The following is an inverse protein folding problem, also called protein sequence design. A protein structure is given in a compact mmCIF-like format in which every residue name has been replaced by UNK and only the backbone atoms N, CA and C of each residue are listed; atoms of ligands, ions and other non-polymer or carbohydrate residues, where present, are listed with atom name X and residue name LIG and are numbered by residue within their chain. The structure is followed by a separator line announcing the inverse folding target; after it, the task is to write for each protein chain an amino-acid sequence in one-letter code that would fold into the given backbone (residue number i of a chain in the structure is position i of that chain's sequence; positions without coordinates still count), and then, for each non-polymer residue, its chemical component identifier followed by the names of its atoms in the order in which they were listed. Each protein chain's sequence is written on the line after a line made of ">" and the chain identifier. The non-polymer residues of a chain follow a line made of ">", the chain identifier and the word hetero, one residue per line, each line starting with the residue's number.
data_IF_754314467429
#
_entry.id   IF_754314467429
#
_cell.length_a   1.000
_cell.length_b   1.000
_cell.length_c   1.000
_cell.angle_alpha   90.00
_cell.angle_beta   90.00
_cell.angle_gamma   90.00
#
_symmetry.space_group_name_H-M   'P 1'
#
loop_
_entity.id
_entity.type
_entity.pdbx_description
1 polymer ?
#
# COMPACT_ATOMS: atom_id res chain seq x y z
N UNK A 1 -5.99 0.46 -10.77
CA UNK A 1 -4.65 -0.15 -11.47
C UNK A 1 -4.00 1.53 -12.43
N UNK A 2 -4.47 1.99 -13.25
CA UNK A 2 -4.42 3.23 -13.62
C UNK A 2 -3.60 4.67 -12.97
N UNK A 3 -3.96 4.51 -11.78
CA UNK A 3 -3.16 5.44 -10.80
C UNK A 3 -2.07 5.32 -10.42
N UNK A 4 -1.88 3.94 -9.75
CA UNK A 4 -0.20 3.08 -9.11
C UNK A 4 0.73 3.47 -10.53
N UNK A 5 0.36 3.01 -12.07
CA UNK A 5 1.07 3.58 -12.84
C UNK A 5 1.79 4.94 -12.91
N UNK A 6 0.60 5.97 -13.35
CA UNK A 6 0.95 7.05 -13.45
C UNK A 6 1.64 7.70 -12.32
N UNK A 7 1.71 7.27 -11.09
CA UNK A 7 2.13 7.91 -10.03
C UNK A 7 3.40 6.81 -9.12
N UNK A 8 3.68 5.76 -10.01
CA UNK A 8 4.73 4.90 -9.55
C UNK A 8 6.31 5.51 -9.63
N UNK A 9 6.50 6.44 -10.62
CA UNK A 9 8.10 7.03 -10.43
C UNK A 9 8.06 7.92 -9.55
N UNK A 10 7.23 9.08 -9.01
CA UNK A 10 7.27 9.75 -8.35
C UNK A 10 7.18 9.12 -6.68
N UNK A 11 6.06 8.15 -6.30
CA UNK A 11 5.43 7.33 -5.11
C UNK A 11 7.09 6.33 -5.06
N UNK A 12 7.60 6.09 -5.70
CA UNK A 12 8.52 4.93 -5.75
C UNK A 12 9.92 5.87 -4.55
N UNK A 13 10.09 7.04 -5.57
CA UNK A 13 11.45 7.93 -4.63
C UNK A 13 10.95 8.22 -3.42
N UNK A 14 9.44 8.77 -3.45
CA UNK A 14 9.11 8.64 -1.98
C UNK A 14 9.56 7.90 -0.90
N UNK A 15 9.20 6.56 -1.80
CA UNK A 15 9.25 5.32 -0.88
C UNK A 15 10.24 4.82 -0.25
N UNK A 16 11.38 5.09 -1.15
CA UNK A 16 12.73 4.77 -1.27
C UNK A 16 12.76 6.02 0.16
N UNK A 17 12.57 7.36 0.55
CA UNK A 17 13.24 8.28 0.72
C UNK A 17 12.77 7.77 2.41
N UNK A 18 11.38 7.25 2.31
CA UNK A 18 10.50 6.81 4.15
C UNK A 18 11.03 5.34 4.05
N UNK A 19 12.35 4.68 3.15
CA UNK A 19 12.70 3.77 3.76
C UNK A 19 11.59 2.17 3.49
N UNK A 20 11.08 2.11 2.55
CA UNK A 20 9.74 1.76 2.67
C UNK A 20 10.08 1.77 0.32
N UNK A 21 10.94 1.31 -0.49
CA UNK A 21 10.77 1.36 -1.38
C UNK A 21 9.58 0.05 -2.16
N UNK A 22 9.52 -0.42 -1.28
CA UNK A 22 8.48 -1.61 -1.96
C UNK A 22 6.95 -1.35 -1.46
N UNK A 23 6.85 -0.31 -0.98
CA UNK A 23 5.32 -0.23 -0.89
C UNK A 23 3.97 0.22 -1.56
N UNK A 24 4.93 0.47 -2.92
CA UNK A 24 4.08 0.35 -3.97
C UNK A 24 3.14 -0.76 -4.45
N UNK A 25 3.77 -1.78 -3.91
CA UNK A 25 3.29 -3.31 -4.04
C UNK A 25 2.71 -3.79 -2.91
N UNK A 26 2.85 -3.60 -1.83
CA UNK A 26 1.86 -3.56 -0.66
C UNK A 26 0.49 -3.42 -0.64
N UNK A 27 0.15 -1.81 -1.64
CA UNK A 27 -0.89 -1.52 -1.57
C UNK A 27 -2.25 -2.73 -2.31
N UNK A 28 -2.92 -2.49 -1.57
CA UNK A 28 -3.83 -3.55 -2.30
C UNK A 28 -5.10 -2.83 -3.75
N UNK A 29 -5.09 -2.87 -4.69
CA UNK A 29 -6.12 -2.47 -6.00
C UNK A 29 -6.97 -3.63 -6.39
N UNK A 30 -8.09 -2.50 -7.23
CA UNK A 30 -9.19 -3.36 -8.09
C UNK A 30 -8.87 -5.03 -8.09
N UNK A 31 -7.73 -5.30 -8.35
CA UNK A 31 -7.49 -6.88 -9.12
C UNK A 31 -7.59 -7.32 -7.79
N UNK A 32 -7.11 -6.77 -6.23
CA UNK A 32 -6.69 -7.97 -5.46
C UNK A 32 -8.17 -7.63 -4.22
N UNK A 33 -8.92 -6.64 -4.44
CA UNK A 33 -10.15 -7.02 -3.52
C UNK A 33 -10.61 -5.15 -3.99
N UNK A 34 -12.25 -4.92 -3.68
CA UNK A 34 -12.64 -4.02 -3.66
C UNK A 34 -13.85 -3.43 -2.00
N UNK A 35 -13.46 -4.60 -1.41
CA UNK A 35 -13.97 -4.38 0.28
C UNK A 35 -12.98 -5.18 0.94
N UNK A 36 -13.25 -4.15 2.37
CA UNK A 36 -11.97 -4.57 3.33
C UNK A 36 -11.33 -5.33 3.54
N UNK A 37 -12.35 -6.64 3.65
CA UNK A 37 -12.63 -8.46 4.35
C UNK A 37 -11.43 -8.80 3.32
N UNK A 38 -11.44 -8.35 1.43
CA UNK A 38 -10.54 -8.73 0.36
C UNK A 38 -9.37 -8.62 0.67
N UNK A 39 -9.35 -7.33 0.80
CA UNK A 39 -8.19 -6.55 1.33
C UNK A 39 -7.02 -6.76 2.17
N UNK A 40 -7.74 -7.11 3.23
CA UNK A 40 -7.41 -7.37 4.88
C UNK A 40 -6.24 -8.54 4.97
N UNK A 41 -6.47 -9.64 4.32
CA UNK A 41 -5.58 -10.76 4.26
C UNK A 41 -4.26 -10.22 3.28
N UNK A 42 -4.42 -9.45 2.63
CA UNK A 42 -3.59 -8.71 1.16
C UNK A 42 -2.26 -8.10 2.05
N UNK A 43 -3.07 -6.75 3.10
CA UNK A 43 -2.45 -6.49 3.67
C UNK A 43 -1.75 -6.64 4.97
N UNK A 44 -1.96 -7.68 5.39
CA UNK A 44 -1.51 -8.65 6.62
C UNK A 44 -0.04 -9.28 5.84
N UNK A 45 -0.27 -10.04 4.57
CA UNK A 45 0.56 -10.94 4.18
C UNK A 45 1.58 -10.03 3.48
N UNK A 46 1.22 -8.96 2.95
CA UNK A 46 2.77 -8.03 2.73
C UNK A 46 2.86 -7.22 4.19
N UNK A 47 2.43 -7.27 4.55
CA UNK A 47 3.45 -6.52 5.93
C UNK A 47 3.08 -5.04 5.28
N UNK A 48 1.79 -4.74 4.68
CA UNK A 48 1.93 -3.00 4.87
C UNK A 48 2.06 -2.06 6.00
N UNK A 49 2.73 -1.13 5.93
CA UNK A 49 3.41 -0.53 7.40
C UNK A 49 2.26 0.31 7.94
N UNK A 50 1.10 0.48 7.41
CA UNK A 50 -0.04 1.59 7.89
C UNK A 50 -0.55 0.21 9.10
N UNK A 51 -0.45 -1.08 8.83
CA UNK A 51 -1.30 -1.82 9.93
C UNK A 51 -0.40 -1.44 11.50
N UNK A 52 0.81 -1.38 11.25
CA UNK A 52 1.41 -1.16 12.55
C UNK A 52 1.80 0.25 12.83
N UNK A 53 1.35 1.16 12.33
CA UNK A 53 1.21 2.65 12.83
C UNK A 53 -0.11 3.14 13.64
N UNK A 54 0.26 3.92 14.02
CA UNK A 54 -0.87 4.52 15.04
C UNK A 54 -2.18 4.53 14.14
N UNK A 55 -3.55 4.54 14.84
CA UNK A 55 -4.73 4.34 14.43
C UNK A 55 -4.85 5.94 13.60
N UNK A 56 -5.47 6.12 12.40
CA UNK A 56 -5.22 7.04 11.63
C UNK A 56 -6.91 7.88 12.09
N UNK A 57 -7.58 7.03 12.74
CA UNK A 57 -8.56 7.74 13.34
C UNK A 57 -8.31 7.41 14.97
N UNK A 58 -8.49 8.71 15.40
CA UNK A 58 -8.52 9.21 16.92
C UNK A 58 -9.60 9.41 17.23
#
# INVERSE_FOLDING_TARGET
>A
KMLKEEIAERFKARAEELGVPDLLDKIADETIGVTEEEILPFLQEKGHPALTMDPILG
#
